data_IF_305049261264
#
_entry.id   IF_305049261264
#
_cell.length_a   1.000
_cell.length_b   1.000
_cell.length_c   1.000
_cell.angle_alpha   90.00
_cell.angle_beta   90.00
_cell.angle_gamma   90.00
#
_symmetry.space_group_name_H-M   'P 1'
#
loop_
_entity.id
_entity.type
_entity.pdbx_description
1 polymer ?
#
# COMPACT_ATOMS: atom_id res chain seq x y z
N UNK A 1 -8.52 6.01 14.45
CA UNK A 1 -7.68 6.96 16.23
C UNK A 1 -6.93 8.26 14.94
N UNK A 2 -7.21 9.58 15.53
CA UNK A 2 -6.32 10.72 14.85
C UNK A 2 -4.95 10.82 15.86
N UNK A 3 -3.87 10.54 14.84
CA UNK A 3 -2.24 10.49 15.24
C UNK A 3 -2.38 11.71 16.13
N UNK A 4 -1.66 11.74 17.37
CA UNK A 4 -1.20 12.84 17.97
C UNK A 4 0.19 13.59 17.89
N UNK A 5 1.18 12.28 16.95
CA UNK A 5 2.51 12.86 16.92
C UNK A 5 2.42 13.85 15.67
N UNK A 6 3.54 14.75 16.62
CA UNK A 6 3.88 15.64 15.48
C UNK A 6 5.04 14.79 14.64
N UNK A 7 5.18 15.30 12.92
CA UNK A 7 5.80 14.76 12.00
C UNK A 7 7.31 14.66 12.41
N UNK A 8 7.49 16.11 13.14
CA UNK A 8 9.11 15.90 13.75
C UNK A 8 9.78 14.64 14.21
N UNK A 9 8.83 13.96 15.12
CA UNK A 9 8.65 12.91 16.32
C UNK A 9 8.53 11.63 15.49
N UNK A 10 8.16 11.20 13.90
CA UNK A 10 7.60 10.10 13.20
C UNK A 10 9.02 9.35 13.10
N UNK A 11 8.90 8.10 13.49
CA UNK A 11 9.76 6.61 13.34
C UNK A 11 9.20 5.68 13.24
N UNK A 12 10.18 4.64 12.87
CA UNK A 12 9.43 3.51 12.22
C UNK A 12 9.10 2.49 13.28
N UNK A 13 9.43 2.24 14.83
CA UNK A 13 8.57 1.82 15.73
C UNK A 13 7.17 2.24 16.34
N UNK A 14 7.03 3.78 16.16
CA UNK A 14 5.59 4.33 16.07
C UNK A 14 4.91 4.12 15.63
N UNK A 15 4.76 3.85 14.04
CA UNK A 15 4.16 4.02 12.86
C UNK A 15 3.75 2.62 13.00
N UNK A 16 5.16 1.58 13.40
CA UNK A 16 4.10 0.34 13.24
C UNK A 16 3.31 -0.31 14.01
N UNK A 17 3.16 0.62 15.59
CA UNK A 17 2.59 0.60 16.62
C UNK A 17 1.17 1.18 16.41
N UNK A 18 1.16 2.41 15.23
CA UNK A 18 0.08 3.03 14.92
C UNK A 18 -0.77 2.00 14.27
N UNK A 19 -0.32 1.08 13.01
CA UNK A 19 -0.96 0.44 12.12
C UNK A 19 -1.37 -0.81 12.88
N UNK A 20 -0.83 -1.48 13.46
CA UNK A 20 -0.87 -2.25 14.65
C UNK A 20 -2.08 -2.44 15.37
N UNK A 21 -2.55 -0.99 15.70
CA UNK A 21 -3.45 -0.56 16.74
C UNK A 21 -4.62 -0.14 15.61
N UNK A 22 -4.34 0.56 14.74
CA UNK A 22 -5.28 0.60 13.62
C UNK A 22 -6.10 -0.93 13.37
N UNK A 23 -5.50 -2.31 12.86
CA UNK A 23 -5.91 -3.12 12.45
C UNK A 23 -6.24 -3.69 13.40
N UNK A 24 -5.96 -4.05 14.99
CA UNK A 24 -6.65 -4.67 15.80
C UNK A 24 -8.21 -3.91 16.20
N UNK A 25 -8.03 -2.69 16.08
CA UNK A 25 -8.98 -1.75 16.82
C UNK A 25 -10.48 -2.36 15.65
N UNK A 26 -9.92 -2.35 14.29
CA UNK A 26 -10.72 -2.64 13.51
C UNK A 26 -11.66 -3.81 13.26
N UNK A 27 -10.51 -4.61 13.81
CA UNK A 27 -10.52 -6.31 13.32
C UNK A 27 -12.12 -6.11 14.73
N UNK A 28 -11.88 -5.68 15.87
CA UNK A 28 -12.82 -5.65 16.50
C UNK A 28 -14.30 -5.54 16.42
N UNK A 29 -14.08 -4.59 15.64
CA UNK A 29 -15.31 -3.42 15.21
C UNK A 29 -15.99 -3.92 13.91
N UNK A 30 -15.63 -4.41 12.80
CA UNK A 30 -15.69 -4.60 11.64
C UNK A 30 -16.35 -5.90 11.24
N UNK A 31 -18.05 -6.24 11.57
CA UNK A 31 -18.24 -7.54 10.68
C UNK A 31 -18.01 -7.89 9.41
N UNK A 32 -17.81 -6.16 8.53
CA UNK A 32 -17.79 -6.35 6.92
C UNK A 32 -16.57 -6.79 6.48
N UNK A 33 -16.42 -6.85 5.28
CA UNK A 33 -14.81 -6.87 4.33
C UNK A 33 -14.70 -5.11 4.33
N UNK A 34 -12.98 -4.94 4.87
CA UNK A 34 -12.48 -4.15 4.71
C UNK A 34 -11.32 -4.05 3.72
N UNK A 35 -11.41 -2.59 2.57
CA UNK A 35 -10.30 -2.72 1.37
C UNK A 35 -9.45 -1.58 1.96
N UNK A 36 -8.43 -1.63 2.77
CA UNK A 36 -6.94 -0.07 3.11
C UNK A 36 -6.63 -0.16 2.03
N UNK A 37 -5.75 0.87 1.86
CA UNK A 37 -4.77 1.45 1.00
C UNK A 37 -3.91 2.39 1.79
N UNK A 38 -2.76 2.20 1.50
CA UNK A 38 -1.96 3.01 2.18
C UNK A 38 -1.35 4.56 1.73
N UNK A 39 -1.63 5.45 2.90
CA UNK A 39 -1.34 6.68 2.71
C UNK A 39 -0.16 7.04 2.92
N UNK A 40 -0.07 8.60 3.00
CA UNK A 40 1.54 9.18 2.55
C UNK A 40 2.07 9.32 3.93
N UNK A 41 1.34 8.95 5.27
CA UNK A 41 1.66 8.71 6.70
C UNK A 41 2.56 7.43 7.00
N UNK A 42 2.14 6.32 6.21
CA UNK A 42 2.09 4.71 6.76
C UNK A 42 3.71 4.69 6.52
N UNK A 43 4.52 5.85 6.85
CA UNK A 43 6.39 5.56 6.55
C UNK A 43 6.57 6.53 7.65
N UNK A 44 8.23 6.42 8.06
CA UNK A 44 9.03 7.41 8.59
C UNK A 44 10.37 7.30 7.97
N UNK A 45 11.18 8.63 7.00
CA UNK A 45 10.18 9.60 7.51
C UNK A 45 8.57 9.69 6.72
N UNK A 46 7.69 10.44 7.24
CA UNK A 46 6.69 10.78 6.34
C UNK A 46 7.16 11.00 5.09
N UNK A 47 6.31 10.22 3.71
CA UNK A 47 6.04 10.37 2.63
C UNK A 47 7.28 9.57 1.95
N UNK A 48 8.44 8.56 2.63
CA UNK A 48 9.25 8.28 2.19
C UNK A 48 8.67 6.66 2.05
N UNK A 49 8.92 6.94 0.26
CA UNK A 49 8.70 5.20 -0.79
C UNK A 49 9.56 5.38 -1.77
N UNK A 50 11.07 4.51 -1.20
CA UNK A 50 12.19 5.03 -2.23
C UNK A 50 10.99 4.15 -3.51
N UNK A 51 11.83 4.35 -4.59
CA UNK A 51 11.74 3.74 -6.04
C UNK A 51 12.36 2.24 -5.64
N UNK A 52 12.08 1.21 -7.20
CA UNK A 52 13.13 0.00 -6.45
C UNK A 52 14.21 0.27 -7.48
N UNK A 53 14.82 1.35 -8.36
CA UNK A 53 15.88 1.88 -8.87
C UNK A 53 16.86 2.50 -7.69
N UNK A 54 16.11 3.03 -6.41
CA UNK A 54 16.70 3.93 -5.76
C UNK A 54 18.06 3.37 -5.17
N UNK A 55 19.15 3.65 -4.80
CA UNK A 55 19.91 2.94 -4.32
C UNK A 55 20.43 3.79 -3.16
N UNK A 56 19.79 3.10 -2.56
CA UNK A 56 19.71 3.68 -0.62
C UNK A 56 19.29 2.57 0.51
N UNK A 57 20.26 2.50 1.01
CA UNK A 57 19.67 1.60 2.47
C UNK A 57 17.79 1.69 3.15
N UNK A 58 17.50 2.87 3.32
CA UNK A 58 16.16 3.13 3.66
C UNK A 58 15.33 2.74 2.53
N UNK A 59 14.25 1.95 3.12
CA UNK A 59 13.25 1.23 1.96
C UNK A 59 11.86 1.14 3.02
N UNK A 60 10.68 0.70 2.14
CA UNK A 60 9.38 1.04 3.04
C UNK A 60 8.82 -0.44 3.08
N UNK A 61 9.99 -1.60 3.01
CA UNK A 61 9.84 -3.20 2.94
C UNK A 61 8.77 -3.82 4.71
N UNK A 62 9.45 -2.72 5.45
CA UNK A 62 8.96 -2.95 6.56
C UNK A 62 7.29 -2.59 6.98
N UNK A 63 6.58 -1.91 6.28
CA UNK A 63 5.67 -0.67 6.00
C UNK A 63 4.63 -2.26 5.24
N UNK A 64 5.07 -2.72 4.67
CA UNK A 64 4.60 -3.71 3.46
C UNK A 64 4.63 -4.96 4.16
N UNK A 65 5.58 -5.53 5.10
CA UNK A 65 5.39 -6.58 6.06
C UNK A 65 4.38 -6.61 6.75
N UNK A 66 4.28 -5.68 7.47
CA UNK A 66 3.33 -5.17 8.58
C UNK A 66 1.99 -5.53 8.11
N UNK A 67 1.99 -4.78 7.06
CA UNK A 67 0.16 -4.78 5.88
C UNK A 67 -0.39 -5.99 5.77
N UNK A 68 1.06 -6.76 5.05
CA UNK A 68 0.62 -8.09 4.85
C UNK A 68 0.20 -9.16 5.76
N UNK A 69 1.04 -9.19 7.02
CA UNK A 69 0.14 -10.06 8.19
C UNK A 69 -0.54 -9.26 8.62
N UNK A 70 -0.96 -7.95 8.62
CA UNK A 70 -2.60 -7.55 9.23
C UNK A 70 -3.33 -7.28 8.75
N UNK A 71 -3.49 -7.49 7.25
CA UNK A 71 -4.75 -7.04 6.38
C UNK A 71 -5.17 -8.51 5.70
N UNK A 72 -4.65 -9.57 6.72
CA UNK A 72 -4.76 -11.05 5.77
C UNK A 72 -6.73 -11.24 6.01
N UNK A 73 -7.11 -10.86 7.38
CA UNK A 73 -8.45 -11.10 7.72
C UNK A 73 -8.99 -10.40 6.97
N UNK A 74 -9.14 -9.32 6.44
CA UNK A 74 -9.94 -8.63 5.73
C UNK A 74 -10.04 -8.82 4.07
N UNK A 75 -8.76 -9.00 3.49
CA UNK A 75 -8.53 -9.16 1.80
C UNK A 75 -7.72 -10.63 1.58
N UNK A 76 -7.86 -11.44 2.70
CA UNK A 76 -7.63 -12.65 2.61
C UNK A 76 -5.72 -12.66 1.75
N UNK A 77 -5.28 -14.44 2.20
CA UNK A 77 -3.53 -14.32 2.11
C UNK A 77 -3.01 -13.87 0.31
N UNK A 78 -3.84 -13.95 -0.55
CA UNK A 78 -3.76 -14.29 -1.55
C UNK A 78 -3.23 -12.80 -2.26
N UNK A 79 -4.33 -11.27 -2.07
CA UNK A 79 -4.28 -10.03 -2.16
C UNK A 79 -2.98 -9.60 -0.76
N UNK A 80 -2.66 -10.09 -0.06
CA UNK A 80 -1.94 -9.67 0.90
C UNK A 80 -0.56 -9.93 0.61
N UNK A 81 0.02 -11.30 -0.07
CA UNK A 81 0.90 -11.50 -0.64
C UNK A 81 1.30 -10.37 -2.04
N UNK A 82 0.85 -9.87 -2.45
CA UNK A 82 0.73 -8.66 -3.59
C UNK A 82 1.04 -7.51 -3.22
N UNK A 83 1.25 -7.08 -1.79
CA UNK A 83 1.76 -5.91 -1.45
C UNK A 83 3.67 -5.70 -1.44
N UNK A 84 3.64 -6.54 -1.08
CA UNK A 84 5.23 -6.98 -1.34
C UNK A 84 5.91 -6.65 -2.47
N UNK A 85 5.32 -7.19 -3.66
CA UNK A 85 5.90 -7.08 -4.79
C UNK A 85 5.37 -6.22 -5.61
N UNK A 86 4.34 -5.76 -5.16
CA UNK A 86 3.27 -4.62 -6.20
C UNK A 86 3.55 -2.86 -4.90
N UNK A 87 4.66 -2.77 -4.56
CA UNK A 87 4.72 -1.86 -3.68
C UNK A 87 3.61 -1.20 -2.85
N UNK A 88 3.16 -2.38 -1.99
CA UNK A 88 2.06 -1.66 -1.51
C UNK A 88 0.60 -1.79 -2.07
N UNK A 89 0.84 -1.78 -3.47
CA UNK A 89 -0.61 -2.21 -3.81
C UNK A 89 -1.16 -3.80 -4.05
N UNK A 90 -2.11 -3.50 -4.26
CA UNK A 90 -2.87 -5.17 -4.18
C UNK A 90 -4.08 -4.85 -5.07
N UNK A 91 -4.79 -6.44 -4.99
CA UNK A 91 -6.25 -6.69 -5.69
C UNK A 91 -6.97 -7.56 -5.33
N UNK A 92 -7.86 -7.83 -5.07
CA UNK A 92 -9.26 -9.23 -4.30
C UNK A 92 -10.19 -8.91 -5.07
N UNK A 93 -11.48 -9.76 -5.00
CA UNK A 93 -12.50 -9.64 -5.14
C UNK A 93 -13.52 -9.52 -4.14
N UNK A 94 -14.14 -8.76 -4.44
CA UNK A 94 -15.15 -8.31 -3.06
C UNK A 94 -16.64 -9.11 -3.09
N UNK A 95 -16.66 -9.66 -1.78
CA UNK A 95 -17.19 -11.23 -1.04
C UNK A 95 -18.83 -10.43 -1.66
N UNK A 96 -19.18 -12.41 -2.24
CA UNK A 96 -20.65 -12.16 -3.58
C UNK A 96 -20.83 -11.25 -4.16
N UNK A 97 -19.67 -10.47 -4.66
CA UNK A 97 -19.75 -9.40 -5.79
C UNK A 97 -19.07 -9.99 -7.33
N UNK A 98 -19.54 -9.63 -8.56
CA UNK A 98 -18.38 -9.59 -9.27
C UNK A 98 -17.67 -8.33 -9.71
N UNK A 99 -17.03 -7.94 -8.67
CA UNK A 99 -16.07 -6.42 -8.64
C UNK A 99 -15.07 -6.96 -7.93
N UNK A 100 -13.88 -6.62 -8.89
CA UNK A 100 -12.54 -6.65 -8.60
C UNK A 100 -11.91 -4.89 -7.69
N UNK A 101 -11.32 -5.30 -6.86
CA UNK A 101 -11.13 -4.61 -6.19
C UNK A 101 -9.40 -4.09 -6.38
N UNK A 102 -9.09 -3.13 -6.83
CA UNK A 102 -7.37 -2.29 -7.09
C UNK A 102 -7.58 -1.49 -5.88
N UNK A 103 -6.52 -1.54 -5.06
CA UNK A 103 -5.78 -0.89 -4.22
C UNK A 103 -4.41 -0.44 -4.81
N UNK A 104 -3.92 0.76 -4.83
CA UNK A 104 -2.85 1.32 -5.37
C UNK A 104 -2.37 2.05 -4.51
N UNK A 105 -0.73 2.23 -4.58
CA UNK A 105 0.17 3.23 -3.44
C UNK A 105 -0.09 4.57 -4.32
N UNK A 106 -0.62 5.30 -4.07
CA UNK A 106 -0.68 6.49 -4.78
C UNK A 106 0.35 7.16 -4.69
N UNK A 107 1.29 7.03 -3.03
CA UNK A 107 2.68 7.67 -2.82
C UNK A 107 3.52 7.98 -3.46
N UNK A 108 3.66 6.91 -5.28
CA UNK A 108 4.55 6.96 -5.99
C UNK A 108 4.52 8.13 -6.84
N UNK A 109 3.55 8.90 -6.88
CA UNK A 109 3.13 10.14 -7.10
C UNK A 109 2.51 11.48 -6.75
N UNK A 110 3.11 11.29 -5.64
CA UNK A 110 2.81 12.35 -4.17
C UNK A 110 4.16 13.53 -4.30
N UNK A 111 3.80 14.53 -4.21
CA UNK A 111 4.80 15.85 -4.92
C UNK A 111 5.50 15.79 -3.65
N UNK A 112 5.61 15.08 -2.70
CA UNK A 112 6.74 15.25 -0.95
C UNK A 112 7.72 13.68 -0.92
N UNK A 113 6.88 13.33 -1.99
CA UNK A 113 7.76 11.87 -2.08
C UNK A 113 9.53 12.06 -2.62
N UNK A 114 10.02 12.31 -1.83
CA UNK A 114 11.68 13.53 -2.55
C UNK A 114 12.35 11.82 -3.48
N UNK A 115 12.16 10.59 -3.33
CA UNK A 115 12.79 9.54 -3.69
C UNK A 115 12.84 9.56 -5.33
N UNK A 116 11.32 10.31 -5.16
CA UNK A 116 11.05 10.67 -7.24
C UNK A 116 11.64 11.13 -7.89
N UNK A 117 12.72 12.05 -7.43
CA UNK A 117 13.82 13.08 -7.14
C UNK A 117 15.37 12.87 -7.66
N UNK A 118 15.39 11.48 -6.69
CA UNK A 118 17.06 11.28 -6.56
C UNK A 118 17.51 10.78 -7.75
N UNK A 119 17.15 10.70 -8.60
CA UNK A 119 17.79 11.07 -10.19
C UNK A 119 17.22 11.40 -11.06
N UNK A 120 18.39 12.22 -12.03
CA UNK A 120 17.62 12.53 -13.73
C UNK A 120 17.13 11.68 -14.76
N UNK A 121 16.59 10.15 -14.27
CA UNK A 121 16.61 9.15 -15.55
C UNK A 121 15.13 9.42 -15.26
N UNK A 122 14.55 9.66 -16.37
CA UNK A 122 13.01 9.65 -16.41
C UNK A 122 12.39 8.33 -16.14
N UNK A 123 11.31 7.81 -15.41
CA UNK A 123 10.62 7.05 -14.87
C UNK A 123 9.43 7.32 -14.69
N UNK A 124 8.24 7.37 -15.72
CA UNK A 124 7.29 7.52 -15.60
C UNK A 124 5.84 6.53 -15.00
N UNK A 125 6.70 5.16 -14.69
CA UNK A 125 6.27 4.25 -13.80
C UNK A 125 6.66 4.09 -13.04
N UNK A 126 6.56 4.20 -11.73
CA UNK A 126 7.70 4.04 -10.73
C UNK A 126 7.00 2.89 -10.15
N UNK A 127 8.45 1.95 -9.79
CA UNK A 127 8.11 0.26 -9.62
C UNK A 127 6.99 -0.41 -10.26
N UNK A 128 6.50 0.33 -11.84
CA UNK A 128 5.92 -0.46 -12.28
C UNK A 128 4.17 -0.69 -12.19
N UNK A 129 3.77 0.50 -11.46
CA UNK A 129 2.33 0.13 -10.76
C UNK A 129 1.16 0.49 -11.85
N UNK A 130 1.51 1.37 -12.61
CA UNK A 130 0.65 1.67 -13.37
C UNK A 130 0.44 0.15 -14.61
N UNK A 131 1.91 -0.65 -14.63
CA UNK A 131 1.39 -1.40 -15.16
C UNK A 131 0.94 -2.78 -14.92
N UNK A 132 1.18 -3.25 -13.39
CA UNK A 132 0.36 -3.98 -12.69
C UNK A 132 -1.42 -3.41 -12.55
N UNK A 133 -1.52 -1.80 -12.71
CA UNK A 133 -3.22 -1.61 -13.00
C UNK A 133 -3.48 -2.11 -14.54
N UNK A 134 -2.91 -2.01 -15.78
CA UNK A 134 -3.33 -1.91 -16.59
C UNK A 134 -3.72 -3.56 -17.02
N UNK A 135 -2.43 -4.66 -16.07
CA UNK A 135 -2.57 -5.89 -15.62
C UNK A 135 -4.00 -6.59 -15.04
N UNK A 136 -4.16 -5.86 -14.02
CA UNK A 136 -5.24 -6.16 -13.37
C UNK A 136 -6.64 -6.15 -14.00
N UNK A 137 -6.65 -4.75 -14.80
CA UNK A 137 -7.79 -4.02 -14.78
C UNK A 137 -8.28 -5.33 -16.33
N UNK A 138 -7.40 -5.27 -17.19
CA UNK A 138 -7.19 -6.86 -18.28
C UNK A 138 -7.51 -7.88 -18.12
N UNK A 139 -7.19 -8.50 -16.86
CA UNK A 139 -7.53 -9.76 -16.56
C UNK A 139 -9.44 -9.82 -15.95
N UNK A 140 -9.67 -8.65 -15.20
CA UNK A 140 -10.98 -8.65 -14.97
C UNK A 140 -12.22 -8.02 -16.38
N UNK A 141 -11.08 -7.30 -17.12
CA UNK A 141 -12.17 -7.67 -18.51
C UNK A 141 -12.39 -8.94 -19.08
N UNK A 142 -11.55 -10.07 -19.16
CA UNK A 142 -11.34 -11.16 -19.82
C UNK A 142 -11.97 -11.87 -19.12
N UNK A 143 -12.36 -11.17 -17.74
CA UNK A 143 -12.90 -12.46 -16.76
C UNK A 143 -14.84 -12.32 -16.95
N UNK A 144 -14.44 -10.74 -17.76
CA UNK A 144 -16.26 -10.08 -17.47
C UNK A 144 -16.58 -9.67 -16.43
N UNK A 145 -15.84 -9.39 -15.34
CA UNK A 145 -15.86 -8.49 -14.09
C UNK A 145 -16.24 -6.81 -14.36
N UNK A 146 -16.54 -6.52 -13.06
CA UNK A 146 -16.55 -5.15 -13.23
C UNK A 146 -15.32 -4.72 -11.58
N UNK A 147 -14.10 -3.67 -12.34
CA UNK A 147 -12.97 -3.23 -11.99
C UNK A 147 -13.39 -1.46 -11.25
#
# INVERSE_FOLDING_TARGET
MPRTDAIWEVNEDGVSKDMQAFSEQWEEKLEGPLFPALGNLESAPTNSFPRNTTDHPINSQWVFAIQEGSWSQWIGRKATAQIRHNSGSYSTMAPGLNLKIISLNTVYWYKQNFWLYDSNEHQPDPNGIIAYLVQELQEAEDAGQRA
#
